data_IF_347992225097
#
_entry.id   IF_347992225097
#
_cell.length_a   1.000
_cell.length_b   1.000
_cell.length_c   1.000
_cell.angle_alpha   90.00
_cell.angle_beta   90.00
_cell.angle_gamma   90.00
#
_symmetry.space_group_name_H-M   'P 1'
#
loop_
_entity.id
_entity.type
_entity.pdbx_description
1 polymer ?
#
# COMPACT_ATOMS: atom_id res chain seq x y z
N UNK A 1 -49.27 58.95 -41.44
CA UNK A 1 -50.19 58.28 -39.98
C UNK A 1 -49.56 57.47 -39.19
N UNK A 2 -48.91 57.69 -37.68
CA UNK A 2 -48.13 57.09 -37.29
C UNK A 2 -48.31 55.41 -36.67
N UNK A 3 -47.69 54.88 -36.28
CA UNK A 3 -46.94 54.46 -35.19
C UNK A 3 -45.54 53.71 -35.56
N UNK A 4 -44.01 53.88 -34.88
CA UNK A 4 -43.97 53.29 -33.90
C UNK A 4 -43.73 51.98 -33.40
N UNK A 5 -42.96 51.60 -32.79
CA UNK A 5 -41.81 51.34 -32.09
C UNK A 5 -40.21 50.37 -33.00
N UNK A 6 -38.93 50.74 -32.55
CA UNK A 6 -37.85 49.99 -32.72
C UNK A 6 -37.78 48.73 -31.99
N UNK A 7 -37.01 47.68 -32.46
CA UNK A 7 -36.22 47.45 -31.31
C UNK A 7 -35.08 46.18 -32.08
N UNK A 8 -33.63 46.48 -32.21
CA UNK A 8 -32.28 45.74 -32.21
C UNK A 8 -32.78 43.83 -32.69
N UNK A 9 -32.40 44.14 -33.59
CA UNK A 9 -31.61 42.62 -34.60
C UNK A 9 -29.98 42.48 -33.59
N UNK A 10 -29.60 41.70 -33.13
CA UNK A 10 -28.52 41.02 -32.75
C UNK A 10 -28.41 39.61 -33.43
N UNK A 11 -27.21 39.00 -33.59
CA UNK A 11 -27.36 37.85 -34.56
C UNK A 11 -26.21 37.18 -34.27
N UNK A 12 -25.70 36.24 -34.24
CA UNK A 12 -24.93 34.96 -34.21
C UNK A 12 -25.22 34.00 -33.75
N UNK A 13 -25.27 32.90 -34.08
CA UNK A 13 -25.00 31.95 -35.23
C UNK A 13 -24.87 30.26 -34.04
N UNK A 14 -24.97 29.55 -34.94
CA UNK A 14 -25.34 27.95 -34.70
C UNK A 14 -24.03 27.45 -34.64
N UNK A 15 -23.74 26.21 -33.71
CA UNK A 15 -22.91 24.84 -34.22
C UNK A 15 -23.28 24.07 -33.48
N UNK A 16 -23.63 22.72 -34.41
CA UNK A 16 -23.74 21.42 -34.27
C UNK A 16 -23.62 20.83 -32.76
N UNK A 17 -24.51 20.09 -32.67
CA UNK A 17 -24.51 19.09 -31.74
C UNK A 17 -23.67 17.90 -31.87
N UNK A 18 -22.37 17.54 -31.66
CA UNK A 18 -21.56 16.14 -31.30
C UNK A 18 -22.58 15.27 -30.19
N UNK A 19 -23.52 14.23 -30.27
CA UNK A 19 -23.34 13.11 -28.93
C UNK A 19 -22.21 12.39 -28.90
N UNK A 20 -21.28 12.87 -28.77
CA UNK A 20 -20.48 12.03 -27.65
C UNK A 20 -20.44 11.16 -27.09
N UNK A 21 -20.57 10.41 -26.79
CA UNK A 21 -20.71 9.14 -26.25
C UNK A 21 -19.48 8.81 -25.28
N UNK A 22 -19.56 9.23 -24.15
CA UNK A 22 -18.67 9.55 -22.88
C UNK A 22 -18.26 7.89 -22.84
N UNK A 23 -18.00 7.09 -23.19
CA UNK A 23 -17.72 5.69 -22.48
C UNK A 23 -16.90 5.85 -21.45
N UNK A 24 -17.51 5.98 -20.53
CA UNK A 24 -16.82 6.06 -18.86
C UNK A 24 -15.99 4.76 -19.22
N UNK A 25 -14.87 4.41 -18.47
CA UNK A 25 -14.29 3.39 -18.68
C UNK A 25 -14.08 3.65 -17.39
N UNK A 26 -15.07 2.71 -16.64
CA UNK A 26 -14.75 2.88 -14.61
C UNK A 26 -13.53 1.93 -15.15
N UNK A 27 -12.36 2.53 -14.21
CA UNK A 27 -11.18 2.11 -14.34
C UNK A 27 -10.93 1.85 -12.97
N UNK A 28 -10.73 0.61 -12.55
CA UNK A 28 -10.22 -0.09 -11.27
C UNK A 28 -9.05 0.87 -10.82
N UNK A 29 -9.60 2.01 -10.09
CA UNK A 29 -8.21 2.42 -9.30
C UNK A 29 -7.48 1.83 -8.65
N UNK A 30 -6.48 0.97 -9.20
CA UNK A 30 -5.25 0.44 -8.35
C UNK A 30 -4.45 1.45 -7.71
N UNK A 31 -4.37 2.59 -7.49
CA UNK A 31 -3.69 3.36 -6.40
C UNK A 31 -4.40 2.29 -5.04
N UNK A 32 -3.25 1.03 -4.77
CA UNK A 32 -2.36 0.46 -3.99
C UNK A 32 -2.18 1.03 -3.17
N UNK A 33 -3.04 1.47 -1.90
CA UNK A 33 -2.75 2.34 -1.03
C UNK A 33 -1.04 2.59 -0.67
N UNK A 34 -0.68 3.48 -0.90
CA UNK A 34 0.63 3.94 -0.32
C UNK A 34 1.11 3.96 1.11
N UNK A 35 0.01 4.00 2.06
CA UNK A 35 0.03 4.40 2.92
C UNK A 35 0.08 2.76 3.80
N UNK A 36 0.07 1.76 3.08
CA UNK A 36 0.00 -0.08 3.52
C UNK A 36 -1.59 0.28 3.84
N UNK A 37 -1.50 -1.02 4.40
CA UNK A 37 -2.47 -1.82 5.74
C UNK A 37 -2.25 -1.80 6.78
N UNK A 38 -3.03 -2.23 7.94
CA UNK A 38 -2.80 -2.90 9.04
C UNK A 38 -3.13 -4.25 8.90
N UNK A 39 -2.33 -5.32 9.12
CA UNK A 39 -2.53 -6.63 8.88
C UNK A 39 -3.25 -7.04 10.35
N UNK A 40 -4.25 -7.50 10.51
CA UNK A 40 -5.28 -7.37 11.79
C UNK A 40 -5.09 -9.10 11.91
N UNK A 41 -4.74 -9.41 13.22
CA UNK A 41 -5.46 -10.87 13.51
C UNK A 41 -6.84 -11.04 13.93
N UNK A 42 -7.77 -11.51 13.41
CA UNK A 42 -9.40 -11.52 14.11
C UNK A 42 -9.51 -12.20 14.92
N UNK A 43 -8.95 -13.24 15.62
CA UNK A 43 -8.75 -13.89 16.84
C UNK A 43 -9.15 -12.49 18.04
N UNK A 44 -7.58 -12.13 17.95
CA UNK A 44 -7.23 -10.92 18.91
C UNK A 44 -7.58 -9.65 18.72
N UNK A 45 -7.68 -9.50 17.63
CA UNK A 45 -7.73 -8.02 17.43
C UNK A 45 -6.38 -7.11 17.47
N UNK A 46 -5.02 -7.63 17.55
CA UNK A 46 -3.85 -7.39 17.42
C UNK A 46 -3.87 -7.44 15.94
N UNK A 47 -2.65 -6.22 15.78
CA UNK A 47 -1.88 -5.90 14.61
C UNK A 47 -0.24 -6.63 14.39
N UNK A 48 0.08 -7.15 12.94
CA UNK A 48 1.66 -7.66 13.13
C UNK A 48 2.39 -6.34 13.58
N UNK A 49 2.94 -6.25 13.81
CA UNK A 49 4.25 -5.19 14.22
C UNK A 49 5.81 -5.83 14.48
N UNK A 50 6.69 -4.57 14.54
CA UNK A 50 7.93 -4.77 14.22
C UNK A 50 8.23 -4.61 15.97
N UNK A 51 9.26 -5.42 16.49
CA UNK A 51 9.75 -5.29 17.42
C UNK A 51 10.61 -4.26 17.79
N UNK A 52 10.34 -2.81 18.55
CA UNK A 52 10.96 -1.65 18.39
C UNK A 52 9.92 -0.64 18.85
N UNK A 53 10.31 0.76 19.26
CA UNK A 53 10.27 1.99 19.07
C UNK A 53 10.93 2.86 18.18
N UNK A 54 10.54 2.98 16.67
CA UNK A 54 10.16 2.28 16.00
C UNK A 54 11.25 0.98 15.51
N UNK A 55 10.42 -0.24 15.14
CA UNK A 55 11.26 -1.43 14.80
C UNK A 55 11.32 -1.04 13.61
N UNK A 56 12.85 -0.89 12.87
CA UNK A 56 13.36 -0.65 11.93
C UNK A 56 14.78 -1.47 11.14
N UNK A 57 15.26 -1.81 12.28
CA UNK A 57 16.33 -2.76 11.99
C UNK A 57 16.49 -4.05 11.47
N UNK A 58 17.34 -4.65 10.70
CA UNK A 58 17.30 -6.00 10.21
C UNK A 58 17.43 -6.85 11.69
N UNK A 59 16.85 -8.08 11.13
CA UNK A 59 16.66 -9.40 12.37
C UNK A 59 16.12 -8.76 13.43
N UNK A 60 15.05 -7.69 13.08
CA UNK A 60 13.81 -6.93 14.87
C UNK A 60 12.81 -8.24 14.36
N UNK A 61 12.35 -9.08 15.68
CA UNK A 61 11.26 -9.63 15.35
C UNK A 61 10.05 -9.09 15.08
N UNK A 62 9.13 -9.95 14.03
CA UNK A 62 7.85 -9.87 14.07
C UNK A 62 7.17 -10.18 15.18
N UNK A 63 6.18 -9.17 15.55
CA UNK A 63 5.46 -9.59 16.81
C UNK A 63 3.72 -9.35 16.74
N UNK A 64 2.64 -9.47 17.58
CA UNK A 64 1.65 -9.68 17.86
C UNK A 64 1.30 -7.63 18.58
N UNK A 65 1.30 -7.22 18.24
CA UNK A 65 1.12 -5.51 19.32
C UNK A 65 -0.47 -4.89 19.15
N UNK A 66 -0.55 -4.40 20.16
CA UNK A 66 -1.93 -3.37 20.05
C UNK A 66 -2.09 -2.54 18.71
N UNK A 67 -3.18 -2.74 18.34
CA UNK A 67 -3.14 -1.91 16.92
C UNK A 67 -2.91 -0.37 16.67
N UNK A 68 -1.97 0.10 15.97
CA UNK A 68 -1.95 1.84 16.13
C UNK A 68 -2.21 2.57 14.79
N UNK A 69 -3.78 2.47 15.02
CA UNK A 69 -4.48 2.84 14.01
C UNK A 69 -4.43 4.62 14.04
N UNK A 70 -3.91 5.38 14.87
CA UNK A 70 -3.73 6.59 14.32
C UNK A 70 -2.60 6.74 13.20
N UNK A 71 -1.97 5.97 12.97
CA UNK A 71 -0.72 5.87 12.40
C UNK A 71 0.68 6.50 13.30
N UNK A 72 0.56 6.61 14.82
CA UNK A 72 1.39 6.71 15.58
C UNK A 72 1.50 5.98 16.85
N UNK A 73 2.36 5.71 17.16
CA UNK A 73 2.99 4.81 18.23
C UNK A 73 2.26 5.50 19.96
N UNK A 74 1.51 5.52 20.74
CA UNK A 74 0.72 6.06 21.67
C UNK A 74 1.95 6.58 23.05
N UNK A 75 3.31 5.51 22.99
CA UNK A 75 4.34 6.19 24.32
C UNK A 75 5.32 7.60 23.66
N UNK A 76 5.57 7.16 22.54
CA UNK A 76 6.20 8.31 22.00
C UNK A 76 5.70 9.18 20.56
N UNK A 77 5.31 8.93 20.03
CA UNK A 77 4.08 9.67 19.05
C UNK A 77 5.26 9.51 17.78
N UNK A 78 5.50 8.32 17.77
CA UNK A 78 7.07 8.01 16.50
C UNK A 78 5.46 7.76 15.24
N UNK A 79 6.28 7.38 14.45
CA UNK A 79 5.09 6.90 13.02
C UNK A 79 5.12 5.19 13.14
N UNK A 80 4.16 5.14 13.17
CA UNK A 80 3.49 3.36 13.48
C UNK A 80 4.81 2.36 12.20
N UNK A 81 5.24 1.27 12.73
CA UNK A 81 5.64 0.08 12.05
C UNK A 81 4.27 -0.96 11.59
N UNK A 82 3.66 -0.61 12.02
CA UNK A 82 2.59 -1.53 12.02
C UNK A 82 1.72 -1.45 10.20
N UNK A 83 1.95 -0.76 9.50
CA UNK A 83 1.68 -0.61 7.96
C UNK A 83 2.70 -1.16 7.21
N UNK A 84 1.53 -2.22 6.14
CA UNK A 84 1.97 -3.24 5.54
C UNK A 84 1.47 -3.22 3.91
N UNK A 85 2.35 -3.22 2.96
CA UNK A 85 2.28 -3.57 1.23
C UNK A 85 2.68 -4.95 1.49
N UNK A 86 1.75 -5.19 0.52
CA UNK A 86 1.67 -6.43 -0.54
C UNK A 86 2.09 -5.97 -1.72
N UNK A 87 3.26 -6.49 -1.99
CA UNK A 87 3.61 -5.66 -3.98
C UNK A 87 2.98 -7.17 -4.97
N UNK A 88 2.87 -6.57 -5.91
CA UNK A 88 2.34 -7.55 -7.07
C UNK A 88 3.49 -8.75 -7.37
N UNK A 89 4.73 -8.60 -6.57
CA UNK A 89 6.24 -9.27 -6.90
C UNK A 89 6.00 -10.33 -5.17
N UNK A 90 4.89 -10.04 -4.57
CA UNK A 90 4.53 -10.82 -3.31
C UNK A 90 5.38 -10.79 -2.01
N UNK A 91 6.39 -9.20 -2.28
CA UNK A 91 6.92 -8.91 -0.84
C UNK A 91 5.78 -8.43 -0.03
N UNK A 92 6.01 -8.80 1.32
CA UNK A 92 5.01 -8.05 2.01
C UNK A 92 6.02 -6.67 2.95
N UNK A 93 6.45 -5.47 2.76
CA UNK A 93 7.43 -4.51 2.72
C UNK A 93 6.32 -3.79 4.11
N UNK A 94 7.16 -3.57 4.66
CA UNK A 94 6.83 -2.63 5.92
C UNK A 94 7.15 -1.17 4.97
N UNK A 95 5.94 -0.20 5.79
CA UNK A 95 5.69 0.95 4.70
C UNK A 95 6.72 2.31 5.69
N UNK A 96 7.00 1.95 7.08
CA UNK A 96 7.67 2.92 8.00
C UNK A 96 9.43 2.40 7.29
N UNK A 97 10.00 1.52 7.29
CA UNK A 97 11.05 0.95 7.34
C UNK A 97 11.65 0.54 5.69
N UNK A 98 10.40 0.73 4.79
CA UNK A 98 10.95 0.12 3.47
C UNK A 98 11.34 -1.30 3.72
N UNK A 99 11.45 -2.18 4.64
CA UNK A 99 11.94 -3.60 4.61
C UNK A 99 10.97 -4.63 4.51
N UNK A 100 11.05 -5.57 4.26
CA UNK A 100 10.27 -6.68 4.09
C UNK A 100 10.27 -7.76 5.00
N UNK A 101 9.39 -8.04 4.87
CA UNK A 101 8.95 -9.98 6.18
C UNK A 101 9.75 -10.90 5.88
N UNK A 102 11.09 -11.29 6.52
CA UNK A 102 12.01 -12.23 5.78
C UNK A 102 11.56 -13.42 7.16
N UNK A 103 12.27 -14.89 6.38
CA UNK A 103 12.32 -15.71 7.25
C UNK A 103 13.67 -16.31 7.24
N UNK A 104 13.94 -15.95 9.10
CA UNK A 104 15.40 -16.20 9.29
C UNK A 104 15.90 -17.47 8.81
N UNK A 105 17.16 -17.33 8.05
CA UNK A 105 17.97 -17.79 7.25
C UNK A 105 18.69 -17.30 6.11
N UNK A 106 19.31 -17.92 5.01
CA UNK A 106 19.44 -17.83 4.12
C UNK A 106 19.58 -18.88 2.54
N UNK A 107 18.21 -19.13 2.50
CA UNK A 107 17.00 -18.93 2.98
C UNK A 107 16.62 -19.57 3.87
N UNK A 108 15.77 -19.13 5.16
CA UNK A 108 15.24 -19.92 5.70
C UNK A 108 14.08 -21.27 4.92
N UNK A 109 14.24 -22.22 5.76
CA UNK A 109 13.26 -22.95 4.78
C UNK A 109 12.76 -24.38 6.09
N UNK A 110 13.12 -24.28 6.70
CA UNK A 110 12.97 -25.01 8.51
C UNK A 110 11.91 -24.50 9.17
N UNK A 111 10.65 -25.50 9.26
CA UNK A 111 9.86 -25.50 10.14
C UNK A 111 9.96 -24.75 11.40
N UNK A 112 9.37 -24.16 11.71
CA UNK A 112 9.67 -22.94 13.22
C UNK A 112 10.76 -22.10 12.84
N UNK A 113 11.13 -21.96 11.82
CA UNK A 113 12.06 -20.47 11.20
C UNK A 113 11.14 -19.45 11.79
N UNK A 114 11.58 -18.02 12.41
CA UNK A 114 11.32 -17.64 12.70
C UNK A 114 10.87 -16.34 11.86
N UNK A 115 10.18 -15.34 11.46
CA UNK A 115 9.75 -13.82 10.99
C UNK A 115 10.61 -13.32 11.57
N UNK A 116 11.09 -12.34 10.69
CA UNK A 116 11.90 -11.30 10.94
C UNK A 116 11.66 -9.97 9.87
N UNK A 117 11.87 -8.86 10.05
CA UNK A 117 12.38 -7.65 9.38
C UNK A 117 14.04 -7.57 9.17
N UNK A 118 13.95 -7.63 7.46
CA UNK A 118 14.59 -7.47 6.82
C UNK A 118 14.93 -6.88 5.42
N UNK A 119 16.14 -6.11 5.21
CA UNK A 119 15.97 -5.73 3.80
C UNK A 119 16.02 -6.63 2.80
N UNK A 120 14.82 -5.93 1.61
CA UNK A 120 13.94 -6.34 0.70
C UNK A 120 15.36 -6.92 -0.53
N UNK A 121 14.84 -8.44 -0.89
CA UNK A 121 15.72 -8.91 -1.86
C UNK A 121 15.01 -8.87 -3.00
N UNK A 122 14.66 -7.34 -3.64
CA UNK A 122 13.83 -7.55 -5.29
C UNK A 122 14.19 -7.94 -6.56
N UNK A 123 15.47 -8.52 -6.43
CA UNK A 123 16.24 -9.66 -7.02
C UNK A 123 15.61 -10.68 -7.46
N UNK A 124 15.40 -11.19 -6.60
CA UNK A 124 14.39 -12.48 -6.02
C UNK A 124 15.13 -13.24 -5.70
N UNK A 125 16.87 -12.95 -5.52
CA UNK A 125 17.82 -13.25 -4.50
C UNK A 125 18.20 -13.10 -3.59
N UNK A 126 19.31 -13.49 -2.35
CA UNK A 126 20.40 -13.10 -1.52
C UNK A 126 21.40 -12.63 -2.09
N UNK A 127 21.52 -11.22 -1.03
CA UNK A 127 22.60 -10.43 -1.46
C UNK A 127 24.17 -11.15 -1.38
N UNK A 128 24.07 -12.07 -0.33
CA UNK A 128 25.50 -12.36 0.24
C UNK A 128 26.39 -14.11 -0.62
N UNK A 129 24.75 -15.45 -1.08
CA UNK A 129 25.12 -15.94 -2.08
C UNK A 129 24.07 -16.07 -3.31
N UNK A 130 23.70 -15.81 -3.62
CA UNK A 130 22.54 -15.40 -4.46
C UNK A 130 21.63 -16.50 -4.43
N UNK A 131 21.60 -16.62 -3.88
CA UNK A 131 20.22 -17.95 -3.70
C UNK A 131 19.03 -17.60 -3.91
N UNK A 132 17.81 -18.16 -4.18
CA UNK A 132 16.58 -17.85 -3.93
C UNK A 132 15.50 -17.12 -2.73
N UNK A 133 15.38 -15.60 -3.35
CA UNK A 133 14.80 -15.31 -1.87
C UNK A 133 13.56 -16.20 -0.94
N UNK A 134 13.62 -16.11 0.39
CA UNK A 134 12.54 -16.54 0.77
C UNK A 134 11.27 -15.69 1.28
N UNK A 135 11.75 -13.98 0.82
CA UNK A 135 10.61 -12.89 1.18
C UNK A 135 9.67 -12.89 0.67
N UNK A 136 9.13 -13.96 -0.64
CA UNK A 136 7.98 -14.01 -1.20
C UNK A 136 6.85 -14.69 -0.49
N UNK A 137 5.38 -13.79 -0.63
CA UNK A 137 4.66 -14.59 -0.02
C UNK A 137 3.22 -14.25 -0.95
N UNK A 138 2.12 -15.22 -1.02
CA UNK A 138 0.93 -15.39 -1.94
C UNK A 138 -0.02 -16.12 -0.51
N UNK A 139 -1.22 -15.43 -1.04
CA UNK A 139 -2.42 -15.47 -0.29
C UNK A 139 -3.21 -16.57 -1.48
N UNK A 140 -3.03 -17.72 -0.68
CA UNK A 140 -4.30 -18.62 -0.66
C UNK A 140 -5.52 -18.77 -0.26
N UNK A 141 -6.45 -19.17 -0.94
CA UNK A 141 -7.79 -19.86 -0.51
C UNK A 141 -7.76 -21.20 0.34
#
# INVERSE_FOLDING_TARGET
>A
MRFSAKFLTSLLLVLSGLTGSLLFSKQPSEAQSTRGRFLVNTLSGKCIDVDGIPGTNNAAKLQLFDCEFSGRDPFQGRTTDQRWELTSDGFIRNTLSGKCIDVDGIPGTNNAAKLQLFDCEFSGRDPFQGRTTDQRWELTS
#
